data_IF_697097248737
#
_entry.id   IF_697097248737
#
_cell.length_a   1.000
_cell.length_b   1.000
_cell.length_c   1.000
_cell.angle_alpha   90.00
_cell.angle_beta   90.00
_cell.angle_gamma   90.00
#
_symmetry.space_group_name_H-M   'P 1'
#
loop_
_entity.id
_entity.type
_entity.pdbx_description
1 polymer ?
#
# COMPACT_ATOMS: atom_id res chain seq x y z
N UNK A 1 20.13 1.33 -22.93
CA UNK A 1 19.63 -0.31 -22.27
C UNK A 1 18.74 0.85 -22.19
N UNK A 2 17.34 -0.16 -22.83
CA UNK A 2 15.75 0.37 -22.40
C UNK A 2 15.77 -0.48 -20.89
N UNK A 3 15.84 0.57 -20.00
CA UNK A 3 15.01 -0.49 -18.50
C UNK A 3 13.77 0.12 -19.12
N UNK A 4 12.53 -1.30 -19.04
CA UNK A 4 11.50 -1.02 -19.35
C UNK A 4 11.38 -1.51 -17.99
N UNK A 5 11.36 -0.45 -17.22
CA UNK A 5 10.95 -0.47 -15.43
C UNK A 5 9.13 -1.36 -15.32
N UNK A 6 9.29 -2.54 -15.26
CA UNK A 6 8.15 -2.89 -15.21
C UNK A 6 7.29 -2.97 -13.93
N UNK A 7 6.49 -1.80 -13.68
CA UNK A 7 5.84 -2.24 -12.33
C UNK A 7 5.11 -3.45 -12.58
N UNK A 8 4.99 -4.00 -11.04
CA UNK A 8 4.09 -4.85 -11.08
C UNK A 8 2.73 -4.32 -10.17
N UNK A 9 1.27 -4.52 -10.67
CA UNK A 9 0.06 -4.29 -9.71
C UNK A 9 -0.18 -6.04 -9.25
N UNK A 10 -0.42 -6.04 -7.85
CA UNK A 10 -0.64 -7.53 -7.58
C UNK A 10 -0.70 -7.30 -6.15
N UNK A 11 -1.27 -8.21 -5.37
CA UNK A 11 -2.04 -8.67 -3.86
C UNK A 11 -0.98 -9.13 -3.20
N UNK A 12 -0.90 -8.34 -1.95
CA UNK A 12 0.02 -9.06 -0.51
C UNK A 12 -1.31 -9.89 0.34
N UNK A 13 -0.91 -10.83 0.79
CA UNK A 13 -1.34 -11.56 2.07
C UNK A 13 -1.92 -10.99 3.26
N UNK A 14 -2.34 -10.84 4.09
CA UNK A 14 -2.66 -10.27 5.01
C UNK A 14 -1.82 -10.13 6.40
N UNK A 15 -0.61 -11.36 6.46
CA UNK A 15 0.57 -11.41 7.54
C UNK A 15 1.85 -10.63 6.66
N UNK A 16 1.61 -10.08 5.69
CA UNK A 16 2.33 -8.77 5.02
C UNK A 16 2.90 -7.91 6.16
N UNK A 17 4.44 -7.96 5.82
CA UNK A 17 5.30 -6.87 6.81
C UNK A 17 5.35 -5.48 6.47
N UNK A 18 4.54 -4.68 6.36
CA UNK A 18 4.56 -2.95 5.79
C UNK A 18 4.98 -1.76 6.79
N UNK A 19 6.00 -1.20 6.55
CA UNK A 19 6.27 -0.31 7.21
C UNK A 19 5.89 1.68 6.41
N UNK A 20 5.50 2.09 7.59
CA UNK A 20 5.03 3.36 7.27
C UNK A 20 6.61 4.32 7.21
N UNK A 21 6.63 5.14 5.97
CA UNK A 21 7.68 5.58 5.63
C UNK A 21 8.01 6.83 6.99
N UNK A 22 9.04 7.38 7.22
CA UNK A 22 9.18 8.16 7.94
C UNK A 22 9.18 9.69 7.47
N UNK A 23 8.25 10.65 8.47
CA UNK A 23 8.09 11.44 7.99
C UNK A 23 9.28 13.02 8.53
N UNK A 24 10.09 12.02 9.47
CA UNK A 24 10.83 13.12 9.93
C UNK A 24 12.20 13.53 8.49
N UNK A 25 12.44 15.03 8.50
CA UNK A 25 13.71 15.33 7.65
C UNK A 25 14.71 14.81 8.29
N UNK A 26 15.92 14.41 7.30
CA UNK A 26 17.47 14.04 8.15
C UNK A 26 17.53 15.59 8.33
N UNK A 27 17.78 14.75 9.74
CA UNK A 27 18.13 15.99 10.71
C UNK A 27 20.01 16.54 10.61
N UNK A 28 20.62 15.90 9.59
CA UNK A 28 21.91 16.23 9.53
C UNK A 28 22.91 15.86 10.67
N UNK A 29 22.66 15.50 11.82
CA UNK A 29 22.83 14.96 12.96
C UNK A 29 23.95 13.71 13.24
N UNK A 30 24.98 13.40 13.54
CA UNK A 30 25.64 12.11 13.62
C UNK A 30 24.79 10.84 14.25
N UNK A 31 24.27 10.08 13.57
CA UNK A 31 23.31 8.83 13.56
C UNK A 31 22.73 8.25 12.59
N UNK A 32 22.87 7.12 12.68
CA UNK A 32 21.98 6.13 11.67
C UNK A 32 20.39 6.93 11.43
N UNK A 33 20.19 7.52 9.53
CA UNK A 33 18.47 7.85 9.84
C UNK A 33 17.36 7.09 9.89
N UNK A 34 16.56 7.27 10.37
CA UNK A 34 15.29 6.45 10.81
C UNK A 34 14.57 6.42 9.56
N UNK A 35 14.36 5.53 9.25
CA UNK A 35 13.83 5.13 7.76
C UNK A 35 12.34 4.64 7.85
N UNK A 36 11.56 4.24 8.90
CA UNK A 36 10.47 3.79 9.21
C UNK A 36 10.05 3.81 10.33
N UNK A 37 8.96 4.52 10.79
CA UNK A 37 8.41 5.45 11.64
C UNK A 37 6.85 4.21 11.85
N UNK A 38 7.31 2.90 12.36
CA UNK A 38 6.47 1.63 12.93
C UNK A 38 6.07 1.06 11.94
N UNK A 39 5.68 -0.85 12.10
CA UNK A 39 4.55 -0.99 11.20
C UNK A 39 3.39 -1.11 10.91
N UNK A 40 2.71 -1.11 10.17
CA UNK A 40 1.58 -1.02 9.94
C UNK A 40 0.73 -1.66 10.78
N UNK A 41 -0.41 -1.21 11.44
CA UNK A 41 -1.28 -2.69 12.14
C UNK A 41 -2.61 -2.09 11.16
N UNK A 42 -3.23 -2.91 10.53
CA UNK A 42 -4.08 -2.66 9.64
C UNK A 42 -5.45 -2.87 10.45
N UNK A 43 -5.34 -3.59 11.43
CA UNK A 43 -6.89 -3.86 12.18
C UNK A 43 -7.09 -2.35 13.00
N UNK A 44 -6.12 -1.41 13.44
CA UNK A 44 -5.67 0.24 14.00
C UNK A 44 -5.14 0.90 12.86
N UNK A 45 -5.56 0.85 11.14
CA UNK A 45 -5.22 1.75 10.70
C UNK A 45 -4.64 3.35 11.00
N UNK A 46 -3.75 4.03 10.57
CA UNK A 46 -3.18 5.57 11.17
C UNK A 46 -3.76 6.10 9.46
N UNK A 47 -5.06 6.42 10.03
CA UNK A 47 -5.91 7.04 8.85
C UNK A 47 -5.12 8.49 8.66
N UNK A 48 -4.63 9.13 9.58
CA UNK A 48 -4.33 10.37 9.46
C UNK A 48 -2.86 10.62 8.15
N UNK A 49 -1.96 9.70 7.42
CA UNK A 49 -1.29 8.97 7.07
C UNK A 49 -1.98 8.49 5.26
N UNK A 50 -3.27 8.07 5.50
CA UNK A 50 -4.04 7.35 4.30
C UNK A 50 -4.49 8.72 3.35
N UNK A 51 -4.80 8.48 1.99
CA UNK A 51 -5.90 9.14 1.54
C UNK A 51 -7.20 8.18 1.49
N UNK A 52 -8.31 8.45 1.81
CA UNK A 52 -9.44 7.65 1.81
C UNK A 52 -10.18 8.05 0.79
N UNK A 53 -10.69 6.81 -0.06
CA UNK A 53 -11.52 6.99 -1.01
C UNK A 53 -13.40 6.34 -0.81
N UNK A 54 -14.00 6.74 -1.17
CA UNK A 54 -15.28 6.43 -1.89
C UNK A 54 -15.63 5.29 -2.48
N UNK A 55 -15.98 4.32 -1.72
CA UNK A 55 -16.10 3.09 -2.91
C UNK A 55 -17.16 2.65 -3.19
N UNK A 56 -17.95 1.71 -3.51
CA UNK A 56 -19.20 0.95 -3.48
C UNK A 56 -18.86 -0.63 -2.47
N UNK A 57 -19.87 -0.38 -1.38
CA UNK A 57 -19.97 -1.78 -0.15
C UNK A 57 -18.37 -1.49 0.33
N UNK A 58 -17.61 -0.70 0.69
CA UNK A 58 -16.04 -1.03 1.72
C UNK A 58 -15.94 0.58 1.46
N UNK A 59 -14.74 0.49 2.60
CA UNK A 59 -13.72 1.64 2.67
C UNK A 59 -12.38 1.33 1.61
N UNK A 60 -11.92 2.46 1.03
CA UNK A 60 -10.92 1.93 0.47
C UNK A 60 -9.80 2.68 0.97
N UNK A 61 -8.08 2.95 1.10
CA UNK A 61 -7.28 3.65 1.73
C UNK A 61 -6.37 3.32 0.83
N UNK A 62 -5.35 4.83 0.83
CA UNK A 62 -4.38 4.51 -0.47
C UNK A 62 -3.35 5.46 0.03
N UNK A 63 -1.89 4.53 0.40
CA UNK A 63 -0.86 5.05 0.73
C UNK A 63 0.67 4.62 0.70
N UNK A 64 1.73 5.03 0.45
CA UNK A 64 2.88 4.90 0.45
C UNK A 64 3.58 4.21 1.47
N UNK A 65 4.05 3.25 0.82
CA UNK A 65 4.93 2.03 2.15
C UNK A 65 6.01 1.26 1.73
N UNK A 66 6.32 0.75 2.62
CA UNK A 66 8.10 0.04 2.61
C UNK A 66 7.31 -1.49 2.83
N UNK A 67 7.75 -2.18 1.89
CA UNK A 67 7.29 -3.79 1.65
C UNK A 67 8.70 -4.66 1.98
N UNK A 68 8.46 -5.06 3.37
CA UNK A 68 9.93 -5.66 3.95
C UNK A 68 9.78 -7.13 2.71
N UNK A 69 9.10 -7.87 2.18
CA UNK A 69 9.33 -8.57 1.41
C UNK A 69 10.07 -8.44 0.05
N UNK A 70 9.34 -7.50 -0.11
CA UNK A 70 9.97 -6.77 -1.96
C UNK A 70 11.42 -5.98 -1.47
N UNK A 71 11.81 -5.69 -0.53
CA UNK A 71 12.54 -4.43 -0.23
C UNK A 71 12.78 -3.18 -0.53
N UNK A 72 11.24 -2.47 -0.96
CA UNK A 72 11.07 -0.73 -1.82
C UNK A 72 10.04 -0.81 -1.79
N UNK A 73 9.74 0.69 -2.02
CA UNK A 73 8.59 1.52 -1.32
C UNK A 73 7.31 1.25 -3.07
N UNK A 74 6.12 0.81 -2.64
CA UNK A 74 5.58 0.51 -2.98
C UNK A 74 3.58 1.70 -3.11
N UNK A 75 2.95 1.49 -3.58
CA UNK A 75 1.73 1.99 -3.87
C UNK A 75 0.90 1.07 -3.06
N UNK A 76 0.13 1.40 -1.89
CA UNK A 76 -0.51 0.46 -1.39
C UNK A 76 -2.04 0.54 -1.31
N UNK A 77 -3.27 -0.02 -1.70
CA UNK A 77 -4.38 -0.13 -1.54
C UNK A 77 -4.47 -0.79 -0.61
N UNK A 78 -5.76 -0.59 0.30
CA UNK A 78 -6.56 -1.30 1.71
C UNK A 78 -7.68 -1.02 1.28
N UNK A 79 -8.62 -2.45 0.88
CA UNK A 79 -9.86 -2.21 0.49
C UNK A 79 -10.27 -3.20 1.94
N UNK A 80 -11.41 -2.20 2.60
CA UNK A 80 -12.35 -2.77 3.95
C UNK A 80 -13.85 -3.40 3.70
N UNK A 81 -14.33 -4.65 3.66
CA UNK A 81 -15.64 -4.95 3.50
C UNK A 81 -16.25 -4.01 4.29
N UNK A 82 -17.57 -3.40 4.17
CA UNK A 82 -18.61 -2.86 4.33
C UNK A 82 -19.20 -4.20 5.00
N UNK A 83 -19.50 -5.42 4.86
CA UNK A 83 -20.67 -6.89 5.26
C UNK A 83 -20.17 -6.84 6.53
N UNK A 84 -19.56 -6.87 7.75
CA UNK A 84 -19.49 -7.51 9.12
C UNK A 84 -18.23 -8.05 9.05
N UNK A 85 -17.78 -8.49 8.13
CA UNK A 85 -16.36 -9.69 7.83
C UNK A 85 -15.54 -8.53 7.97
N UNK A 86 -15.21 -7.97 9.18
CA UNK A 86 -13.35 -7.71 9.81
C UNK A 86 -12.74 -8.36 9.99
N UNK A 87 -12.92 -9.49 9.44
CA UNK A 87 -11.59 -10.42 9.91
C UNK A 87 -10.45 -10.46 8.87
N UNK A 88 -10.79 -9.76 7.56
CA UNK A 88 -9.92 -9.55 6.29
C UNK A 88 -10.10 -8.44 5.68
N UNK A 89 -8.93 -7.65 5.65
CA UNK A 89 -8.78 -6.66 4.61
C UNK A 89 -7.92 -7.16 3.54
N UNK A 90 -8.35 -6.88 2.61
CA UNK A 90 -7.68 -6.96 1.05
C UNK A 90 -6.61 -5.64 0.94
N UNK A 91 -5.10 -6.35 0.57
CA UNK A 91 -3.97 -5.49 0.30
C UNK A 91 -4.07 -5.65 -1.27
N UNK A 92 -4.11 -4.72 -2.09
CA UNK A 92 -3.54 -4.32 -3.51
C UNK A 92 -2.21 -3.38 -3.26
N UNK A 93 -1.22 -3.43 -4.40
CA UNK A 93 -0.18 -2.69 -4.28
C UNK A 93 0.74 -2.54 -5.84
N UNK A 94 0.93 -1.70 -6.10
CA UNK A 94 1.78 -1.10 -7.26
C UNK A 94 3.40 -1.40 -6.86
N UNK A 95 4.37 -1.41 -7.78
CA UNK A 95 5.79 -1.25 -7.25
C UNK A 95 6.16 0.53 -8.35
N UNK A 96 5.33 0.88 -8.83
CA UNK A 96 5.08 2.17 -8.81
C UNK A 96 4.54 3.01 -7.59
N UNK A 97 5.22 3.56 -6.75
CA UNK A 97 5.22 4.21 -5.86
C UNK A 97 4.16 5.49 -5.60
N UNK A 98 4.14 6.28 -6.71
CA UNK A 98 3.79 7.07 -7.51
C UNK A 98 2.14 6.87 -7.51
N UNK A 99 1.83 5.93 -8.15
CA UNK A 99 0.84 5.61 -8.39
C UNK A 99 -0.22 5.61 -7.19
N UNK A 100 -2.05 6.36 -7.88
CA UNK A 100 -3.02 6.72 -6.81
C UNK A 100 -3.89 5.30 -5.85
N UNK A 101 -3.62 4.75 -5.12
CA UNK A 101 -4.78 3.97 -4.52
C UNK A 101 -5.53 3.45 -5.38
N UNK A 102 -6.66 4.01 -5.47
CA UNK A 102 -7.38 3.87 -6.07
C UNK A 102 -6.95 2.88 -7.52
N UNK A 103 -6.46 3.74 -8.36
CA UNK A 103 -5.90 3.15 -9.47
C UNK A 103 -4.94 1.86 -9.31
N UNK A 104 -4.31 1.58 -8.64
CA UNK A 104 -3.75 0.39 -7.69
C UNK A 104 -5.13 -0.82 -8.25
N UNK A 105 -6.10 -0.55 -7.43
CA UNK A 105 -7.25 -1.39 -7.18
C UNK A 105 -7.69 -1.56 -8.59
N UNK A 106 -7.91 -0.53 -9.63
CA UNK A 106 -8.70 -0.27 -10.69
C UNK A 106 -8.60 -1.55 -11.62
N UNK A 107 -6.66 -1.20 -12.07
CA UNK A 107 -5.99 -1.76 -12.82
C UNK A 107 -5.81 -3.44 -12.41
N UNK A 108 -5.41 -3.56 -10.91
CA UNK A 108 -5.84 -4.70 -10.60
C UNK A 108 -6.88 -5.71 -10.86
N UNK A 109 -8.48 -5.22 -10.38
CA UNK A 109 -9.16 -5.35 -11.25
C UNK A 109 -9.82 -5.68 -12.84
N UNK A 110 -9.17 -4.88 -13.66
CA UNK A 110 -9.00 -4.64 -14.78
C UNK A 110 -8.53 -6.21 -15.35
N UNK A 111 -6.99 -6.49 -14.80
CA UNK A 111 -6.31 -7.66 -15.31
C UNK A 111 -7.56 -8.87 -15.02
N UNK A 112 -8.12 -9.08 -14.25
CA UNK A 112 -9.02 -10.57 -13.75
C UNK A 112 -10.01 -10.23 -14.87
N UNK A 113 -10.64 -9.22 -15.71
CA UNK A 113 -11.75 -9.26 -16.20
C UNK A 113 -10.59 -10.02 -17.67
N UNK A 114 -9.56 -9.37 -18.26
CA UNK A 114 -8.98 -9.99 -19.27
C UNK A 114 -9.01 -11.71 -19.29
N UNK A 115 -8.63 -12.34 -18.41
CA UNK A 115 -8.38 -13.90 -17.99
C UNK A 115 -9.49 -14.51 -18.41
N UNK A 116 -10.80 -14.31 -18.13
CA UNK A 116 -11.81 -15.04 -18.51
C UNK A 116 -13.03 -14.14 -19.59
#
# INVERSE_FOLDING_TARGET
>A
MCESDFHVISRFRNDVVLYYPTLEKKTGKRGHPKWFDGRIDFANLDLTRCKEYEVNKGKLYGLRVYAKALKRYVSLAIWYPMDGRTDKWQLYFSTDDSMDGREVLDYYRTRFQLEF
#
